data_IF_931619489270
#
_entry.id   IF_931619489270
#
_cell.length_a   1.000
_cell.length_b   1.000
_cell.length_c   1.000
_cell.angle_alpha   90.00
_cell.angle_beta   90.00
_cell.angle_gamma   90.00
#
_symmetry.space_group_name_H-M   'P 1'
#
loop_
_entity.id
_entity.type
_entity.pdbx_description
1 polymer ?
#
# COMPACT_ATOMS: atom_id res chain seq x y z
N UNK A 1 -9.08 5.82 11.83
CA UNK A 1 -8.85 5.62 10.58
C UNK A 1 -8.39 4.10 10.28
N UNK A 2 -9.70 3.05 11.14
CA UNK A 2 -9.78 1.73 11.51
C UNK A 2 -10.17 1.00 10.33
N UNK A 3 -9.36 0.50 9.73
CA UNK A 3 -9.52 0.08 8.32
C UNK A 3 -9.20 -1.71 8.97
N UNK A 4 -9.76 -2.11 10.16
CA UNK A 4 -10.33 -3.09 10.57
C UNK A 4 -11.62 -3.66 10.67
N UNK A 5 -12.55 -2.49 10.27
CA UNK A 5 -14.06 -2.96 10.17
C UNK A 5 -14.84 -2.92 9.39
N UNK A 6 -14.11 -3.12 8.01
CA UNK A 6 -14.75 -4.33 7.07
C UNK A 6 -13.88 -5.38 6.62
N UNK A 7 -14.46 -6.93 6.61
CA UNK A 7 -13.93 -7.90 6.75
C UNK A 7 -12.74 -8.28 5.75
N UNK A 8 -11.97 -7.03 5.23
CA UNK A 8 -11.01 -7.20 4.53
C UNK A 8 -9.67 -7.64 5.53
N UNK A 9 -8.94 -8.54 4.90
CA UNK A 9 -7.40 -8.91 5.14
C UNK A 9 -6.57 -7.67 4.64
N UNK A 10 -6.03 -7.19 5.87
CA UNK A 10 -5.23 -5.92 5.70
C UNK A 10 -3.49 -6.23 5.87
N UNK A 11 -2.41 -6.48 4.85
CA UNK A 11 -1.73 -6.85 5.41
C UNK A 11 -0.42 -5.67 5.04
N UNK A 12 0.00 -5.25 6.10
CA UNK A 12 0.85 -4.39 6.08
C UNK A 12 2.28 -4.65 5.68
N UNK A 13 2.78 -4.01 4.94
CA UNK A 13 4.13 -4.32 4.16
C UNK A 13 5.18 -2.87 4.79
N UNK A 14 6.41 -3.32 5.61
CA UNK A 14 7.07 -2.00 5.85
C UNK A 14 8.11 -2.30 4.73
N UNK A 15 8.09 -1.24 3.58
CA UNK A 15 9.31 -1.41 2.51
C UNK A 15 10.61 -0.94 2.67
N UNK A 16 10.88 -0.18 3.62
CA UNK A 16 11.97 -0.01 4.24
C UNK A 16 13.10 -1.13 4.87
N UNK A 17 12.21 -2.28 5.12
CA UNK A 17 12.86 -3.17 5.89
C UNK A 17 12.99 -4.50 4.90
N UNK A 18 11.87 -4.59 4.60
CA UNK A 18 11.64 -5.59 3.00
C UNK A 18 12.15 -5.44 2.04
N UNK A 19 13.07 -6.02 1.43
CA UNK A 19 13.11 -5.53 0.08
C UNK A 19 12.03 -6.30 -1.05
N UNK A 20 12.10 -7.19 -0.90
CA UNK A 20 10.82 -8.10 -1.94
C UNK A 20 9.80 -7.02 -1.66
N UNK A 21 8.88 -6.54 -0.12
CA UNK A 21 7.93 -5.37 -0.74
C UNK A 21 7.77 -4.51 -1.06
N UNK A 22 9.64 -3.81 -1.03
CA UNK A 22 9.78 -2.65 -2.41
C UNK A 22 9.50 -2.89 -3.47
N UNK A 23 10.03 -4.06 -3.58
CA UNK A 23 10.08 -4.31 -5.44
C UNK A 23 8.69 -4.58 -5.72
N UNK A 24 7.86 -5.07 -5.16
CA UNK A 24 6.21 -5.05 -4.80
C UNK A 24 5.66 -3.45 -5.20
N UNK A 25 6.53 -2.66 -4.09
CA UNK A 25 5.67 -1.54 -4.44
C UNK A 25 5.92 -0.68 -5.24
N UNK A 26 7.41 -0.90 -6.13
CA UNK A 26 7.43 -0.30 -6.83
C UNK A 26 6.97 -0.97 -8.35
N UNK A 27 6.79 -2.06 -8.65
CA UNK A 27 5.71 -2.62 -9.48
C UNK A 27 4.39 -1.56 -9.71
N UNK A 28 4.01 -1.73 -8.65
CA UNK A 28 2.74 -1.40 -8.64
C UNK A 28 2.41 0.12 -8.30
N UNK A 29 2.94 1.13 -8.17
CA UNK A 29 3.46 2.37 -8.07
C UNK A 29 4.09 3.10 -9.33
N UNK A 30 4.43 2.43 -10.36
CA UNK A 30 4.83 2.44 -11.11
C UNK A 30 6.52 3.38 -11.21
N UNK A 31 7.52 2.94 -10.07
CA UNK A 31 8.59 3.51 -9.67
C UNK A 31 8.39 4.70 -8.54
N UNK A 32 7.07 5.26 -8.34
CA UNK A 32 6.80 6.36 -7.36
C UNK A 32 7.21 5.97 -5.84
N UNK A 33 7.90 6.59 -4.93
CA UNK A 33 8.36 6.28 -3.55
C UNK A 33 7.15 6.61 -2.24
N UNK A 34 6.07 7.40 -2.61
CA UNK A 34 5.28 7.94 -2.04
C UNK A 34 4.37 7.02 -1.33
N UNK A 35 4.13 7.07 0.55
CA UNK A 35 3.68 6.38 0.96
C UNK A 35 2.27 6.51 1.72
N UNK A 36 1.47 6.46 2.18
CA UNK A 36 1.22 4.53 1.66
C UNK A 36 0.77 4.23 0.01
N UNK A 37 0.51 3.32 -0.22
CA UNK A 37 0.29 2.23 -0.95
C UNK A 37 -0.92 1.29 -1.01
N UNK A 38 -1.97 1.73 -1.43
CA UNK A 38 -3.13 0.72 -0.90
C UNK A 38 -3.82 -0.07 -2.27
N UNK A 39 -3.59 -0.91 -2.07
CA UNK A 39 -4.37 -2.21 -3.07
C UNK A 39 -5.66 -2.87 -2.68
N UNK A 40 -6.76 -2.37 -3.49
CA UNK A 40 -8.06 -3.02 -2.77
C UNK A 40 -8.61 -3.38 -4.23
N UNK A 41 -8.39 -4.52 -4.07
CA UNK A 41 -8.75 -5.75 -5.37
C UNK A 41 -7.98 -5.41 -6.99
N UNK A 42 -6.95 -5.02 -6.54
CA UNK A 42 -6.70 -4.20 -8.22
C UNK A 42 -6.41 -2.72 -8.51
N UNK A 43 -6.98 -1.75 -7.24
CA UNK A 43 -7.45 -0.56 -7.33
C UNK A 43 -6.28 -0.02 -6.48
N UNK A 44 -5.58 0.60 -7.31
CA UNK A 44 -3.97 0.99 -6.55
C UNK A 44 -4.48 2.31 -6.08
N UNK A 45 -3.85 2.68 -5.10
CA UNK A 45 -4.08 4.23 -4.47
C UNK A 45 -2.80 4.64 -3.79
N UNK A 46 -2.29 5.78 -4.37
CA UNK A 46 -0.94 6.11 -4.19
C UNK A 46 -0.96 7.48 -2.84
N UNK A 47 -1.06 7.49 -1.45
CA UNK A 47 -0.89 8.87 -0.51
C UNK A 47 -2.08 8.58 -0.08
N UNK A 48 -2.35 9.04 1.27
CA UNK A 48 -3.69 10.06 1.83
C UNK A 48 -4.27 10.60 1.06
N UNK A 49 -5.38 10.17 0.15
CA UNK A 49 -5.96 11.93 -0.28
C UNK A 49 -7.23 11.76 0.94
N UNK A 50 -6.34 12.62 2.25
CA UNK A 50 -6.78 12.68 4.02
C UNK A 50 -8.07 13.94 3.35
N UNK A 51 -9.38 13.58 3.51
CA UNK A 51 -9.70 13.92 4.36
C UNK A 51 -10.94 13.00 5.07
#
# INVERSE_FOLDING_TARGET
MDFGKRGFEVQYFNVKRNPEALDRFLDLSGGDRRVPLIDEEGRISIGFNGS
#
